data_IF_851680827371
#
_entry.id   IF_851680827371
#
_cell.length_a   1.000
_cell.length_b   1.000
_cell.length_c   1.000
_cell.angle_alpha   90.00
_cell.angle_beta   90.00
_cell.angle_gamma   90.00
#
_symmetry.space_group_name_H-M   'P 1'
#
loop_
_entity.id
_entity.type
_entity.pdbx_description
1 polymer ?
#
# COMPACT_ATOMS: atom_id res chain seq x y z
N UNK A 1 -75.31 -7.31 12.52
CA UNK A 1 -74.04 -8.33 11.32
C UNK A 1 -72.55 -7.30 12.02
N UNK A 2 -71.80 -8.40 12.58
CA UNK A 2 -70.48 -8.10 13.34
C UNK A 2 -69.84 -8.48 12.04
N UNK A 3 -68.84 -7.50 11.82
CA UNK A 3 -67.83 -7.48 10.72
C UNK A 3 -66.35 -8.24 11.15
N UNK A 4 -66.20 -9.07 10.62
CA UNK A 4 -64.70 -10.10 10.93
C UNK A 4 -63.69 -9.15 10.00
N UNK A 5 -62.63 -8.77 10.72
CA UNK A 5 -61.77 -8.30 9.86
C UNK A 5 -60.63 -9.41 10.49
N UNK A 6 -60.15 -9.88 8.96
CA UNK A 6 -59.15 -10.44 8.87
C UNK A 6 -57.95 -9.96 8.50
N UNK A 7 -56.95 -10.17 9.69
CA UNK A 7 -55.29 -9.87 9.44
C UNK A 7 -54.71 -10.84 8.29
N UNK A 8 -53.83 -9.72 7.73
CA UNK A 8 -53.12 -10.94 6.71
C UNK A 8 -51.51 -10.53 7.33
N UNK A 9 -51.39 -11.85 7.91
CA UNK A 9 -49.67 -11.40 8.53
C UNK A 9 -48.70 -11.29 6.95
N UNK A 10 -48.58 -10.32 6.51
CA UNK A 10 -47.11 -9.93 5.85
C UNK A 10 -45.54 -10.50 6.63
N UNK A 11 -45.47 -11.73 5.82
CA UNK A 11 -44.04 -12.26 6.32
C UNK A 11 -43.11 -11.39 5.41
N UNK A 12 -42.41 -10.75 6.27
CA UNK A 12 -41.24 -9.82 5.90
C UNK A 12 -40.16 -10.67 5.33
N UNK A 13 -39.84 -10.66 4.23
CA UNK A 13 -38.69 -11.17 3.43
C UNK A 13 -37.63 -10.34 3.97
N UNK A 14 -36.44 -10.82 4.90
CA UNK A 14 -35.49 -9.58 5.12
C UNK A 14 -34.86 -9.86 3.50
N UNK A 15 -34.62 -8.74 3.03
CA UNK A 15 -34.20 -8.88 1.93
C UNK A 15 -32.29 -9.00 2.53
N UNK A 16 -31.79 -10.32 2.48
CA UNK A 16 -30.37 -9.83 3.12
C UNK A 16 -29.34 -8.70 2.15
N UNK A 17 -28.81 -8.01 3.24
CA UNK A 17 -28.07 -7.06 2.46
C UNK A 17 -26.91 -7.90 1.52
N UNK A 18 -26.39 -7.18 0.04
CA UNK A 18 -25.59 -7.99 -0.58
C UNK A 18 -24.53 -8.00 0.44
N UNK A 19 -23.34 -9.25 0.78
CA UNK A 19 -22.12 -8.95 1.22
C UNK A 19 -21.33 -7.47 0.92
N UNK A 20 -20.38 -7.04 2.40
CA UNK A 20 -19.52 -6.06 1.84
C UNK A 20 -18.64 -6.37 0.70
N UNK A 21 -18.48 -5.44 -0.38
CA UNK A 21 -17.73 -5.27 -1.16
C UNK A 21 -16.22 -5.08 -0.88
N UNK A 22 -15.18 -5.94 -0.94
CA UNK A 22 -13.75 -5.03 -0.90
C UNK A 22 -13.60 -4.05 -2.00
N UNK A 23 -12.65 -2.84 -1.83
CA UNK A 23 -12.05 -1.85 -2.51
C UNK A 23 -10.73 -2.55 -2.87
N UNK A 24 -10.64 -2.51 -4.19
CA UNK A 24 -9.17 -3.13 -4.90
C UNK A 24 -8.87 -2.20 -5.59
N UNK A 25 -7.31 -1.59 -5.44
CA UNK A 25 -6.82 -0.46 -6.09
C UNK A 25 -5.53 -1.32 -7.06
N UNK A 26 -4.78 -0.20 -8.04
CA UNK A 26 -3.46 -0.67 -8.43
C UNK A 26 -3.08 0.40 -8.89
N UNK A 27 -1.50 0.30 -8.63
CA UNK A 27 -0.75 1.46 -8.48
C UNK A 27 0.53 1.16 -9.81
N UNK A 28 1.52 2.33 -10.11
CA UNK A 28 2.97 2.03 -10.71
C UNK A 28 3.53 2.80 -9.59
N UNK A 29 4.43 2.65 -9.21
CA UNK A 29 5.69 3.61 -8.57
C UNK A 29 4.72 4.29 -7.55
N UNK A 30 4.01 4.09 -7.03
CA UNK A 30 3.37 5.04 -5.91
C UNK A 30 2.34 5.44 -6.73
N UNK A 31 1.70 5.57 -8.28
CA UNK A 31 0.89 6.38 -8.81
C UNK A 31 -0.05 5.59 -9.55
N UNK A 32 -1.23 6.74 -10.31
CA UNK A 32 -2.03 5.79 -11.11
C UNK A 32 -1.64 6.09 -12.48
N UNK A 33 -0.62 6.85 -12.52
CA UNK A 33 0.82 7.18 -13.84
C UNK A 33 2.10 7.22 -13.16
N UNK A 34 3.15 6.73 -14.37
CA UNK A 34 4.07 7.10 -14.21
C UNK A 34 5.00 6.81 -15.21
N UNK A 35 5.96 7.86 -15.66
CA UNK A 35 6.88 7.95 -16.73
C UNK A 35 8.25 7.25 -16.10
N UNK A 36 8.70 6.25 -16.84
CA UNK A 36 10.38 5.71 -16.40
C UNK A 36 11.09 5.85 -17.52
N UNK A 37 12.42 5.80 -17.46
CA UNK A 37 13.27 5.58 -18.39
C UNK A 37 13.70 3.90 -18.24
N UNK A 38 13.97 3.50 -19.25
CA UNK A 38 14.82 2.17 -19.77
C UNK A 38 15.97 1.55 -18.57
N UNK A 39 15.50 0.76 -17.52
CA UNK A 39 16.23 -0.24 -16.54
C UNK A 39 15.83 0.84 -15.33
N UNK A 40 14.58 1.19 -15.40
CA UNK A 40 14.23 1.80 -13.87
C UNK A 40 13.43 0.31 -13.35
N UNK A 41 13.15 0.34 -12.42
CA UNK A 41 12.26 -0.74 -11.85
C UNK A 41 10.88 -0.34 -12.08
N UNK A 42 9.74 -1.34 -12.18
CA UNK A 42 8.59 -0.86 -12.10
C UNK A 42 8.01 -1.92 -10.79
N UNK A 43 7.79 -0.79 -9.60
CA UNK A 43 6.80 -1.63 -8.92
C UNK A 43 5.43 -1.45 -9.09
N UNK A 44 4.71 -2.30 -9.00
CA UNK A 44 3.13 -2.69 -9.13
C UNK A 44 2.79 -2.81 -8.01
N UNK A 45 1.65 -2.12 -7.16
CA UNK A 45 1.29 -2.16 -5.78
C UNK A 45 -0.57 -2.19 -6.16
N UNK A 46 -0.72 -3.77 -5.55
CA UNK A 46 -2.39 -4.09 -5.41
C UNK A 46 -2.65 -3.84 -3.67
N UNK A 47 -3.38 -2.75 -3.91
CA UNK A 47 -4.18 -2.42 -2.97
C UNK A 47 -5.84 -3.23 -2.54
N UNK A 48 -5.93 -3.70 -0.99
CA UNK A 48 -7.09 -4.13 -0.93
C UNK A 48 -7.66 -3.58 0.34
N UNK A 49 -8.72 -2.95 -0.05
CA UNK A 49 -9.40 -2.45 1.51
C UNK A 49 -10.67 -3.02 2.07
N UNK A 50 -11.09 -2.90 3.23
CA UNK A 50 -12.85 -2.71 3.29
C UNK A 50 -13.49 -1.56 2.38
N UNK A 51 -14.49 -1.51 2.14
CA UNK A 51 -15.55 -0.67 1.77
C UNK A 51 -16.56 -0.02 2.81
N UNK A 52 -17.51 -0.37 2.96
CA UNK A 52 -18.70 0.70 4.22
C UNK A 52 -18.21 -0.44 5.30
N UNK A 53 -18.15 -2.13 4.71
CA UNK A 53 -18.34 -2.99 6.49
C UNK A 53 -17.48 -3.80 5.93
N UNK A 54 -16.82 -4.59 6.94
CA UNK A 54 -15.61 -5.28 7.37
C UNK A 54 -15.60 -6.24 6.10
N UNK A 55 -14.36 -6.52 5.44
CA UNK A 55 -14.62 -8.03 4.66
C UNK A 55 -13.29 -8.73 4.96
N UNK A 56 -13.62 -10.00 4.62
CA UNK A 56 -12.25 -11.09 4.80
C UNK A 56 -11.80 -11.82 3.92
N UNK A 57 -10.35 -11.80 3.82
CA UNK A 57 -9.81 -12.16 2.45
C UNK A 57 -8.83 -13.72 2.96
N UNK A 58 -9.26 -14.73 2.45
CA UNK A 58 -8.11 -15.93 2.47
C UNK A 58 -8.99 -16.84 1.76
N UNK A 59 -8.43 -18.35 1.60
CA UNK A 59 -8.28 -19.26 0.64
C UNK A 59 -8.50 -20.66 2.25
N UNK A 60 -8.82 -21.57 1.59
CA UNK A 60 -8.75 -22.76 2.26
C UNK A 60 -7.59 -23.33 2.48
N UNK A 61 -6.69 -23.13 1.61
CA UNK A 61 -5.19 -23.50 1.40
C UNK A 61 -4.36 -22.46 0.86
N UNK A 62 -3.16 -22.16 1.69
CA UNK A 62 -2.37 -21.08 1.26
C UNK A 62 -3.20 -19.77 1.25
N UNK A 63 -2.61 -18.45 0.62
CA UNK A 63 -2.56 -17.30 1.03
C UNK A 63 -3.23 -16.30 0.25
N UNK A 64 -4.29 -15.70 0.66
CA UNK A 64 -5.27 -14.74 0.13
C UNK A 64 -4.60 -13.89 -1.15
N UNK A 65 -3.83 -14.15 -0.96
CA UNK A 65 -2.55 -13.68 -1.87
C UNK A 65 -2.34 -14.39 -3.17
N UNK A 66 -2.67 -15.63 -3.61
CA UNK A 66 -2.74 -16.82 -4.44
C UNK A 66 -3.73 -16.29 -5.31
N UNK A 67 -5.03 -15.68 -4.83
CA UNK A 67 -5.66 -15.35 -5.56
C UNK A 67 -5.81 -13.50 -6.10
N UNK A 68 -5.09 -13.27 -5.97
CA UNK A 68 -4.26 -11.69 -6.72
C UNK A 68 -3.49 -12.17 -8.01
N UNK A 69 -3.85 -11.72 -9.31
CA UNK A 69 -3.23 -11.60 -10.51
C UNK A 69 -3.05 -10.40 -10.79
N UNK A 70 -2.22 -9.77 -11.35
CA UNK A 70 -1.92 -8.69 -12.28
C UNK A 70 -1.95 -8.73 -14.22
N UNK A 71 -2.33 -8.11 -14.62
CA UNK A 71 -2.50 -8.07 -15.96
C UNK A 71 -1.79 -6.88 -16.59
N UNK A 72 -0.68 -7.40 -17.34
CA UNK A 72 0.14 -6.02 -17.96
C UNK A 72 -0.13 -6.44 -19.73
N UNK A 73 -0.99 -5.01 -20.11
CA UNK A 73 -0.72 -4.71 -21.60
C UNK A 73 -0.44 -3.80 -21.74
N UNK A 74 0.94 -4.79 -23.08
CA UNK A 74 2.18 -4.20 -23.32
C UNK A 74 1.69 -3.36 -24.83
N UNK A 75 2.44 -2.25 -25.42
CA UNK A 75 2.11 -1.72 -26.20
C UNK A 75 2.65 -2.51 -27.98
N UNK A 76 3.57 -4.07 -27.79
CA UNK A 76 3.60 -4.91 -28.68
C UNK A 76 3.06 -5.86 -28.50
N UNK A 77 2.16 -5.83 -27.62
CA UNK A 77 1.36 -7.17 -27.37
C UNK A 77 1.87 -8.78 -26.17
N UNK A 78 3.38 -8.14 -26.31
CA UNK A 78 4.53 -9.24 -25.89
C UNK A 78 4.80 -8.55 -23.99
N UNK A 79 3.54 -9.60 -23.16
CA UNK A 79 3.85 -8.76 -21.78
C UNK A 79 4.53 -9.39 -21.01
N UNK A 80 5.84 -9.04 -20.00
CA UNK A 80 6.66 -9.81 -18.96
C UNK A 80 5.96 -10.20 -18.37
N UNK A 81 6.44 -11.11 -17.91
CA UNK A 81 6.12 -11.75 -16.16
C UNK A 81 6.08 -10.69 -15.16
N UNK A 82 5.27 -10.49 -14.35
CA UNK A 82 5.82 -9.58 -13.04
C UNK A 82 6.24 -10.66 -11.77
N UNK A 83 7.31 -10.72 -11.10
CA UNK A 83 7.24 -11.44 -9.95
C UNK A 83 7.39 -10.58 -8.75
N UNK A 84 6.64 -11.56 -8.13
CA UNK A 84 6.00 -11.15 -6.94
C UNK A 84 6.77 -10.62 -5.92
N UNK A 85 7.24 -10.00 -4.95
CA UNK A 85 7.28 -10.03 -3.58
C UNK A 85 7.78 -10.80 -3.20
N UNK A 86 8.39 -11.53 -1.90
CA UNK A 86 8.44 -12.32 -1.01
C UNK A 86 8.70 -12.56 0.02
N UNK A 87 7.75 -10.93 0.06
CA UNK A 87 7.05 -10.45 1.58
C UNK A 87 6.47 -11.30 2.42
N UNK A 88 7.13 -12.21 3.89
CA UNK A 88 5.60 -13.11 4.25
C UNK A 88 4.42 -11.77 4.42
N UNK A 89 3.36 -13.07 4.45
CA UNK A 89 2.16 -12.34 4.30
C UNK A 89 0.79 -13.08 4.99
N UNK A 90 -0.05 -12.96 5.79
CA UNK A 90 -1.25 -13.58 6.27
C UNK A 90 -1.93 -14.57 5.43
N UNK A 91 -2.26 -15.59 5.79
CA UNK A 91 -3.07 -16.77 5.53
C UNK A 91 -4.47 -15.96 4.70
N UNK A 92 -5.01 -15.47 5.87
CA UNK A 92 -6.64 -14.93 5.46
C UNK A 92 -5.97 -13.82 6.23
N UNK A 93 -6.76 -12.37 5.75
CA UNK A 93 -7.27 -10.83 6.28
C UNK A 93 -8.43 -10.71 6.79
N UNK A 94 -8.52 -9.86 8.04
CA UNK A 94 -9.91 -9.05 7.99
C UNK A 94 -9.82 -7.68 7.81
N UNK A 95 -10.02 -7.27 6.99
CA UNK A 95 -10.31 -5.18 6.97
C UNK A 95 -11.32 -4.91 7.22
N UNK A 96 -11.60 -3.94 8.19
CA UNK A 96 -12.45 -2.62 8.22
C UNK A 96 -11.66 -1.66 8.63
N UNK A 97 -12.26 -0.68 8.91
CA UNK A 97 -12.28 0.64 8.84
C UNK A 97 -10.89 1.46 7.64
N UNK A 98 -10.24 1.60 8.20
CA UNK A 98 -8.85 2.11 7.31
C UNK A 98 -7.95 1.38 7.30
N UNK A 99 -7.93 -0.10 7.35
CA UNK A 99 -7.50 -1.22 7.01
C UNK A 99 -7.16 -1.53 5.43
N UNK A 100 -5.90 -1.71 5.27
CA UNK A 100 -5.43 -2.03 3.67
C UNK A 100 -4.61 -2.92 3.98
N UNK A 101 -4.31 -3.74 3.17
CA UNK A 101 -3.32 -5.36 2.80
C UNK A 101 -2.68 -4.60 1.16
N UNK A 102 -1.62 -4.58 0.96
CA UNK A 102 -0.91 -4.29 0.10
C UNK A 102 -0.10 -5.60 -0.51
N UNK A 103 -0.26 -6.10 -2.00
CA UNK A 103 0.76 -6.69 -2.78
C UNK A 103 1.51 -6.12 -3.95
N UNK A 104 2.99 -6.49 -3.58
CA UNK A 104 3.92 -6.29 -4.38
C UNK A 104 4.61 -6.53 -5.43
N UNK A 105 4.29 -6.39 -6.72
CA UNK A 105 4.72 -7.13 -8.11
C UNK A 105 6.01 -6.34 -8.33
N UNK A 106 7.22 -6.84 -8.97
CA UNK A 106 7.94 -6.03 -9.97
C UNK A 106 8.52 -6.55 -11.03
N UNK A 107 8.76 -5.21 -11.63
CA UNK A 107 10.01 -5.64 -13.33
C UNK A 107 10.81 -4.81 -12.81
N UNK A 108 11.91 -6.11 -12.92
CA UNK A 108 13.35 -6.00 -12.34
C UNK A 108 14.15 -4.43 -13.41
N UNK A 109 15.72 -3.76 -12.82
CA UNK A 109 15.92 -2.99 -14.05
C UNK A 109 16.45 -3.80 -15.45
N UNK A 110 16.78 -5.15 -15.14
CA UNK A 110 17.50 -5.82 -16.26
C UNK A 110 16.19 -6.13 -17.66
N UNK A 111 15.24 -6.27 -16.89
CA UNK A 111 14.13 -6.67 -17.30
C UNK A 111 13.40 -5.43 -18.03
N UNK A 112 13.60 -4.40 -17.73
CA UNK A 112 12.83 -3.19 -18.06
C UNK A 112 13.58 -2.00 -19.39
N UNK A 113 15.15 -2.81 -19.07
CA UNK A 113 15.73 -2.24 -20.02
C UNK A 113 15.30 -2.94 -21.35
N UNK A 114 15.22 -3.67 -21.66
CA UNK A 114 14.80 -4.55 -22.79
C UNK A 114 13.31 -4.79 -22.97
N UNK A 115 12.61 -4.06 -22.39
CA UNK A 115 11.09 -3.92 -23.08
C UNK A 115 11.23 -2.43 -24.07
N UNK A 116 10.46 -2.50 -24.66
CA UNK A 116 9.69 -1.23 -26.02
C UNK A 116 9.66 -0.23 -25.16
N UNK A 117 9.49 0.76 -25.87
CA UNK A 117 9.61 2.03 -25.44
C UNK A 117 7.77 2.17 -25.67
N UNK A 118 7.35 3.32 -24.91
CA UNK A 118 5.69 3.23 -25.23
C UNK A 118 4.92 2.86 -24.04
N UNK A 119 3.65 2.95 -23.98
CA UNK A 119 2.54 3.00 -22.89
C UNK A 119 1.98 1.23 -22.73
N UNK A 120 2.52 1.14 -21.18
CA UNK A 120 1.99 0.23 -20.83
C UNK A 120 0.90 0.02 -19.91
N UNK A 121 -0.42 -0.53 -19.44
CA UNK A 121 -1.21 -0.78 -18.99
C UNK A 121 -1.47 -1.72 -17.93
N UNK A 122 -2.01 -0.86 -16.76
CA UNK A 122 -1.65 -2.67 -15.04
C UNK A 122 -3.04 -2.70 -15.21
N UNK A 123 -3.54 -3.83 -14.60
CA UNK A 123 -4.93 -3.90 -13.95
C UNK A 123 -4.77 -4.84 -13.17
N UNK A 124 -5.09 -5.01 -11.86
CA UNK A 124 -5.03 -6.37 -10.43
C UNK A 124 -6.67 -6.89 -10.41
N UNK A 125 -6.77 -8.08 -10.53
CA UNK A 125 -7.75 -8.80 -9.98
C UNK A 125 -7.48 -9.71 -9.16
N UNK A 126 -8.18 -9.92 -8.42
CA UNK A 126 -8.83 -11.14 -6.93
C UNK A 126 -9.74 -11.64 -7.56
N UNK A 127 -9.16 -13.04 -7.96
CA UNK A 127 -10.21 -14.11 -7.75
C UNK A 127 -10.19 -15.47 -7.50
N UNK A 128 -10.70 -15.48 -6.13
CA UNK A 128 -10.66 -16.91 -4.79
C UNK A 128 -11.42 -17.89 -5.53
N UNK A 129 -12.19 -17.86 -6.96
CA UNK A 129 -12.61 -19.22 -7.22
C UNK A 129 -13.66 -19.79 -6.52
N UNK A 130 -13.04 -21.72 -6.63
CA UNK A 130 -14.15 -22.03 -5.56
C UNK A 130 -12.84 -22.33 -4.20
N UNK A 131 -12.24 -21.30 -4.20
CA UNK A 131 -10.93 -21.80 -3.05
C UNK A 131 -11.20 -20.89 -1.73
N UNK A 132 -12.66 -20.05 -2.09
CA UNK A 132 -12.81 -19.35 -0.65
C UNK A 132 -12.93 -20.19 0.59
N UNK A 133 -12.16 -19.16 1.67
CA UNK A 133 -12.33 -19.49 3.10
C UNK A 133 -13.85 -19.24 3.70
N UNK A 134 -14.26 -20.10 4.65
CA UNK A 134 -15.14 -20.09 5.32
C UNK A 134 -15.79 -18.71 5.77
N UNK A 135 -16.45 -17.77 5.43
CA UNK A 135 -17.03 -16.43 5.82
C UNK A 135 -15.67 -15.24 4.37
N UNK A 136 -15.15 -15.76 4.17
CA UNK A 136 -14.63 -14.92 3.21
C UNK A 136 -14.75 -14.35 1.94
N UNK A 137 -14.47 -13.05 1.45
CA UNK A 137 -15.19 -12.62 0.12
C UNK A 137 -14.77 -13.68 -0.91
N UNK A 138 -15.90 -14.06 -1.85
CA UNK A 138 -15.91 -15.06 -2.79
C UNK A 138 -15.79 -14.57 -4.17
N UNK A 139 -16.38 -13.49 -4.52
CA UNK A 139 -16.68 -12.77 -5.92
C UNK A 139 -15.13 -12.39 -6.13
N UNK A 140 -14.74 -12.74 -7.82
CA UNK A 140 -14.41 -12.09 -8.62
C UNK A 140 -14.03 -10.28 -8.58
N UNK A 141 -13.17 -9.41 -8.41
CA UNK A 141 -12.94 -8.35 -7.95
C UNK A 141 -12.22 -7.73 -9.11
N UNK A 142 -12.27 -6.42 -9.94
CA UNK A 142 -11.08 -5.89 -10.82
C UNK A 142 -10.43 -5.16 -10.25
N UNK A 143 -9.86 -4.36 -10.41
CA UNK A 143 -9.20 -2.84 -10.47
C UNK A 143 -9.45 -2.06 -11.31
N UNK A 144 -9.56 -0.40 -11.52
CA UNK A 144 -9.23 0.54 -12.25
C UNK A 144 -8.05 -0.06 -13.12
N UNK A 145 -7.23 0.74 -13.65
CA UNK A 145 -6.17 0.70 -14.54
C UNK A 145 -5.18 1.70 -14.23
N UNK A 146 -3.90 1.68 -13.92
CA UNK A 146 -2.74 2.18 -13.74
C UNK A 146 -2.17 1.86 -14.67
N UNK A 147 -1.13 2.86 -15.33
CA UNK A 147 -0.14 2.78 -16.77
C UNK A 147 1.02 3.46 -16.12
N UNK A 148 1.95 3.42 -16.85
CA UNK A 148 3.34 3.56 -17.14
C UNK A 148 4.35 3.81 -18.49
N UNK A 149 4.58 4.39 -18.74
CA UNK A 149 5.50 5.13 -20.09
C UNK A 149 6.82 4.63 -20.14
N UNK A 150 7.37 4.03 -20.81
CA UNK A 150 8.89 3.48 -21.23
C UNK A 150 9.74 4.39 -22.04
N UNK A 151 9.75 5.94 -21.53
CA UNK A 151 10.48 6.61 -22.91
C UNK A 151 11.50 7.32 -22.28
N UNK A 152 12.50 7.54 -23.33
CA UNK A 152 14.09 8.07 -23.70
C UNK A 152 13.53 9.58 -23.79
N UNK A 153 12.46 10.07 -24.10
CA UNK A 153 12.65 11.52 -24.11
C UNK A 153 13.28 12.89 -23.33
N UNK A 154 13.68 13.76 -22.64
CA UNK A 154 14.09 14.17 -21.83
C UNK A 154 12.91 14.58 -20.72
N UNK A 155 12.79 14.03 -19.37
CA UNK A 155 11.92 15.10 -18.93
C UNK A 155 11.86 16.21 -18.88
N UNK A 156 10.19 16.81 -18.37
CA UNK A 156 10.38 17.88 -18.30
C UNK A 156 10.97 18.80 -17.30
N UNK A 157 11.12 18.28 -15.63
CA UNK A 157 11.23 18.49 -14.37
C UNK A 157 12.51 17.64 -14.16
N UNK A 158 13.54 17.62 -14.25
CA UNK A 158 14.37 17.01 -13.93
C UNK A 158 14.98 16.52 -12.62
N UNK A 159 14.75 17.56 -11.64
CA UNK A 159 14.67 17.62 -10.38
C UNK A 159 13.91 16.33 -9.82
N UNK A 160 12.06 16.74 -10.21
CA UNK A 160 11.34 16.17 -10.23
C UNK A 160 11.50 14.64 -10.50
N UNK A 161 12.00 14.21 -11.88
CA UNK A 161 12.17 12.89 -12.70
C UNK A 161 13.19 12.11 -11.39
N UNK A 162 14.97 12.94 -11.73
CA UNK A 162 15.46 12.21 -10.11
C UNK A 162 15.29 11.67 -9.49
N UNK A 163 13.91 12.52 -8.65
CA UNK A 163 13.28 12.50 -7.10
C UNK A 163 12.65 10.89 -7.26
N UNK A 164 11.71 11.07 -8.47
CA UNK A 164 11.10 9.81 -8.60
C UNK A 164 11.90 8.63 -8.65
N UNK A 165 12.97 8.63 -9.63
CA UNK A 165 14.22 7.62 -9.84
C UNK A 165 14.83 7.34 -8.51
N UNK A 166 14.76 8.04 -7.30
CA UNK A 166 15.85 7.54 -6.06
C UNK A 166 14.51 6.98 -5.12
N UNK A 167 13.37 7.48 -4.75
CA UNK A 167 11.75 7.33 -4.37
C UNK A 167 12.18 5.60 -5.14
N UNK A 168 11.75 5.42 -6.42
CA UNK A 168 11.41 3.69 -6.52
C UNK A 168 12.59 3.01 -6.66
N UNK A 169 13.93 3.48 -6.36
CA UNK A 169 14.94 2.58 -6.18
C UNK A 169 15.45 2.26 -4.69
N UNK A 170 14.65 3.21 -3.86
CA UNK A 170 14.10 2.94 -2.53
C UNK A 170 13.34 2.51 -2.58
N UNK A 171 12.43 2.14 -2.83
CA UNK A 171 10.98 0.89 -2.86
C UNK A 171 11.16 -0.74 -3.56
N UNK A 172 11.95 -0.63 -4.46
CA UNK A 172 12.56 -1.64 -5.04
C UNK A 172 13.61 -2.27 -4.03
N UNK A 173 15.13 -1.58 -3.34
CA UNK A 173 15.76 -2.24 -2.74
C UNK A 173 15.10 -2.95 -1.61
N UNK A 174 13.77 -2.72 -1.08
CA UNK A 174 13.55 -2.42 0.14
C UNK A 174 12.92 -4.12 0.25
N UNK A 175 12.15 -3.92 -0.96
CA UNK A 175 11.61 -5.07 -2.07
C UNK A 175 12.75 -6.48 -1.76
N UNK A 176 13.54 -6.15 -2.37
CA UNK A 176 14.53 -7.13 -2.54
C UNK A 176 15.52 -7.52 -1.22
N UNK A 177 14.91 -6.47 -0.25
CA UNK A 177 15.09 -6.80 1.37
C UNK A 177 16.79 -6.35 1.31
N UNK A 178 17.09 -5.26 0.96
CA UNK A 178 18.03 -4.65 0.90
C UNK A 178 17.61 -2.94 1.71
N UNK A 179 17.16 -3.18 2.85
CA UNK A 179 17.11 -1.78 3.59
C UNK A 179 18.26 -1.03 3.66
N UNK A 180 19.41 -1.11 4.18
CA UNK A 180 20.53 -0.55 4.16
C UNK A 180 20.64 0.50 2.53
N UNK A 181 20.61 -0.17 1.43
CA UNK A 181 20.56 0.13 0.41
C UNK A 181 19.14 0.99 -0.32
N UNK A 182 17.95 1.03 0.50
CA UNK A 182 16.58 1.36 0.73
C UNK A 182 16.68 2.91 1.40
N UNK A 183 17.66 2.79 2.28
CA UNK A 183 18.12 4.06 3.08
C UNK A 183 18.68 5.03 2.37
N UNK A 184 20.03 4.67 2.13
CA UNK A 184 20.79 5.00 1.10
C UNK A 184 20.09 6.33 0.21
N UNK A 185 19.51 5.54 -1.00
CA UNK A 185 18.68 6.21 -1.76
C UNK A 185 17.90 7.38 -1.40
N UNK A 186 17.18 7.44 -0.19
CA UNK A 186 16.49 8.13 0.40
C UNK A 186 16.92 9.64 0.88
N UNK A 187 18.01 9.25 1.51
CA UNK A 187 19.22 9.98 1.71
C UNK A 187 19.76 11.12 0.89
N UNK A 188 20.60 10.31 -0.43
CA UNK A 188 20.86 10.95 -1.24
C UNK A 188 19.72 11.56 -1.83
N UNK A 189 18.56 11.93 -2.02
CA UNK A 189 17.83 12.40 -2.53
C UNK A 189 17.25 13.44 -1.09
N UNK A 190 17.61 13.33 -0.09
CA UNK A 190 17.29 14.17 0.96
C UNK A 190 18.22 15.22 0.93
N UNK A 191 19.73 14.75 0.53
CA UNK A 191 21.17 15.42 0.43
C UNK A 191 20.74 16.67 -0.94
N UNK A 192 19.84 16.35 -1.88
CA UNK A 192 19.63 17.22 -2.65
C UNK A 192 18.80 18.03 -2.67
N UNK A 193 17.20 17.51 -1.99
CA UNK A 193 16.19 18.14 -1.68
C UNK A 193 15.90 18.20 -0.36
N UNK A 194 16.50 18.65 0.40
CA UNK A 194 16.42 18.80 2.30
C UNK A 194 14.51 18.79 2.61
N UNK A 195 13.71 19.94 1.80
CA UNK A 195 12.26 19.70 1.58
C UNK A 195 11.36 18.64 1.02
N UNK A 196 11.59 17.57 0.43
CA UNK A 196 10.80 16.90 -0.40
C UNK A 196 10.16 15.96 0.68
N UNK A 197 9.28 16.18 1.06
CA UNK A 197 7.96 15.30 2.09
C UNK A 197 8.14 14.21 2.20
N UNK A 198 7.91 13.41 0.62
CA UNK A 198 7.92 12.41 0.54
C UNK A 198 8.87 11.40 0.98
N UNK A 199 9.96 11.98 0.14
CA UNK A 199 11.33 11.21 1.13
C UNK A 199 11.05 11.48 2.48
N UNK A 200 10.83 12.07 2.77
CA UNK A 200 10.88 12.38 4.49
C UNK A 200 10.05 10.91 5.04
N UNK A 201 8.86 10.75 4.31
CA UNK A 201 7.56 10.29 4.61
C UNK A 201 7.99 8.38 4.57
N UNK A 202 8.95 8.27 3.39
CA UNK A 202 9.36 7.12 2.70
C UNK A 202 11.19 6.98 3.85
N UNK A 203 11.54 7.87 4.45
CA UNK A 203 12.41 7.43 5.70
C UNK A 203 12.06 7.16 6.81
N UNK A 204 10.74 7.55 7.06
CA UNK A 204 9.94 7.38 8.23
C UNK A 204 9.47 6.37 8.36
N UNK A 205 9.02 5.34 6.97
CA UNK A 205 8.53 3.90 6.96
C UNK A 205 9.90 3.23 7.45
N UNK A 206 11.00 3.81 6.44
CA UNK A 206 11.90 2.57 6.85
C UNK A 206 12.54 2.57 8.19
N UNK A 207 12.61 3.52 8.81
CA UNK A 207 13.26 4.15 10.61
C UNK A 207 12.41 3.24 10.89
N UNK A 208 10.93 3.10 10.54
CA UNK A 208 9.48 1.90 11.62
C UNK A 208 9.93 0.62 11.00
N UNK A 209 10.27 0.26 10.03
CA UNK A 209 10.67 -0.82 9.76
C UNK A 209 12.42 -1.25 10.84
N UNK A 210 12.89 -0.66 10.72
CA UNK A 210 13.55 -0.85 11.54
C UNK A 210 13.93 -0.29 12.86
N UNK A 211 12.41 -0.31 13.39
CA UNK A 211 12.26 -0.44 14.92
C UNK A 211 12.88 1.32 15.58
N UNK A 212 13.28 2.09 14.80
CA UNK A 212 13.55 3.71 15.17
C UNK A 212 12.11 4.53 14.89
N UNK A 213 11.11 4.35 15.64
CA UNK A 213 10.06 4.98 15.88
C UNK A 213 9.93 6.29 16.22
N UNK A 214 11.19 6.88 17.52
CA UNK A 214 11.55 8.38 17.23
C UNK A 214 11.73 9.45 16.77
N UNK A 215 12.66 8.61 15.99
CA UNK A 215 13.03 8.99 14.64
C UNK A 215 12.44 9.05 13.30
N UNK A 216 11.22 8.01 12.98
CA UNK A 216 10.43 8.17 12.03
C UNK A 216 9.34 9.34 12.90
N UNK A 217 8.45 9.03 13.64
CA UNK A 217 7.74 10.38 14.35
C UNK A 217 8.55 11.46 14.01
N UNK A 218 9.93 12.29 14.23
CA UNK A 218 10.20 13.29 13.91
C UNK A 218 10.00 14.01 12.71
N UNK A 219 10.51 12.64 11.89
CA UNK A 219 10.57 13.15 10.40
C UNK A 219 8.91 13.18 10.05
N UNK A 220 7.45 12.88 10.64
CA UNK A 220 6.44 12.93 10.12
C UNK A 220 5.84 14.31 10.65
N UNK A 221 6.95 14.85 11.84
CA UNK A 221 6.13 15.96 12.53
C UNK A 221 6.46 17.08 11.41
N UNK A 222 7.47 16.75 11.12
CA UNK A 222 8.87 17.89 10.20
C UNK A 222 7.47 18.37 8.71
N UNK A 223 7.01 16.48 8.42
CA UNK A 223 6.54 16.43 7.10
C UNK A 223 4.96 17.43 7.11
N UNK A 224 4.03 17.55 8.66
CA UNK A 224 3.07 17.87 8.71
C UNK A 224 3.45 19.57 8.83
N UNK A 225 4.39 20.06 9.73
CA UNK A 225 4.49 21.58 9.62
C UNK A 225 4.43 21.81 8.27
N UNK A 226 5.60 21.08 6.94
CA UNK A 226 5.65 21.63 5.96
C UNK A 226 4.38 21.94 4.87
N UNK A 227 3.85 20.51 5.56
CA UNK A 227 1.98 20.76 4.52
C UNK A 227 1.30 21.86 4.97
N UNK A 228 0.79 21.75 5.83
CA UNK A 228 0.30 23.01 6.94
C UNK A 228 1.25 24.29 6.20
N UNK A 229 2.41 24.74 5.91
CA UNK A 229 2.71 25.45 5.62
C UNK A 229 2.67 26.06 3.63
N UNK A 230 2.97 24.75 3.22
CA UNK A 230 2.38 24.64 1.69
C UNK A 230 1.07 24.34 1.50
N UNK A 231 -0.11 24.31 2.21
CA UNK A 231 -1.51 24.21 1.87
C UNK A 231 -2.13 24.91 3.05
N UNK A 232 -2.22 26.45 3.22
CA UNK A 232 -2.66 26.93 4.42
C UNK A 232 -4.24 26.62 4.52
N UNK A 233 -4.96 26.55 3.17
CA UNK A 233 -5.86 26.43 3.06
C UNK A 233 -6.73 25.19 2.98
N UNK A 234 -6.27 23.60 3.26
CA UNK A 234 -6.18 22.57 3.45
C UNK A 234 -7.67 22.48 4.29
N UNK A 235 -8.51 22.32 4.01
CA UNK A 235 -9.91 21.80 4.86
C UNK A 235 -9.63 20.11 5.95
N UNK A 236 -8.58 19.37 5.66
CA UNK A 236 -8.57 18.42 6.13
C UNK A 236 -6.74 18.14 6.27
N UNK A 237 -6.31 17.88 7.30
CA UNK A 237 -5.14 17.44 7.49
C UNK A 237 -5.08 16.57 6.77
N UNK A 238 -3.61 16.06 6.48
CA UNK A 238 -3.38 14.45 5.92
C UNK A 238 -3.65 13.50 7.07
N UNK A 239 -4.87 12.98 6.45
CA UNK A 239 -5.35 11.79 7.91
C UNK A 239 -4.30 10.38 7.92
N UNK A 240 -3.41 10.20 6.84
CA UNK A 240 -3.30 9.38 7.07
C UNK A 240 -1.78 9.37 7.92
N UNK A 241 -1.36 11.00 7.90
CA UNK A 241 0.41 11.27 8.73
C UNK A 241 -0.25 11.44 10.04
N UNK A 242 -1.70 11.61 10.41
CA UNK A 242 -2.17 11.52 11.92
C UNK A 242 -1.95 10.36 12.50
N UNK A 243 -3.02 9.33 11.52
CA UNK A 243 -2.91 8.05 12.04
C UNK A 243 -1.46 6.88 12.07
N UNK A 244 -0.66 7.34 11.49
CA UNK A 244 0.78 6.67 11.61
C UNK A 244 1.32 7.32 12.42
N UNK A 245 1.40 8.90 12.84
CA UNK A 245 1.75 9.37 14.40
C UNK A 245 1.53 8.66 15.68
N UNK A 246 -0.21 8.78 15.40
CA UNK A 246 -0.43 7.85 16.50
C UNK A 246 0.17 6.40 16.75
N UNK A 247 0.49 5.47 15.85
CA UNK A 247 0.41 4.29 15.50
C UNK A 247 2.30 4.44 15.98
N UNK A 248 2.90 5.29 15.92
CA UNK A 248 4.22 5.51 15.93
C UNK A 248 4.24 5.76 17.48
N UNK A 249 3.49 6.21 18.20
CA UNK A 249 3.39 7.47 19.77
C UNK A 249 2.79 5.46 20.62
N UNK A 250 2.08 5.11 19.89
CA UNK A 250 1.46 3.94 20.58
C UNK A 250 2.36 2.74 20.45
N UNK A 251 3.95 2.34 19.83
CA UNK A 251 5.07 1.91 19.98
C UNK A 251 5.96 2.13 20.89
N UNK A 252 6.47 3.85 21.19
CA UNK A 252 6.81 4.06 21.93
C UNK A 252 6.68 3.97 22.89
N UNK A 253 5.56 4.34 23.44
CA UNK A 253 4.95 4.48 25.16
C UNK A 253 4.79 2.82 25.22
N UNK A 254 4.62 2.12 24.29
CA UNK A 254 4.15 0.36 24.75
C UNK A 254 5.96 -0.30 24.68
N UNK A 255 6.97 0.57 23.89
CA UNK A 255 8.34 0.10 24.56
C UNK A 255 8.51 0.55 25.99
N UNK A 256 8.55 1.41 26.29
CA UNK A 256 9.11 2.05 27.45
C UNK A 256 8.87 1.54 28.81
N UNK A 257 6.82 1.49 28.84
CA UNK A 257 6.58 0.88 29.92
C UNK A 257 6.83 -1.25 29.59
N UNK A 258 7.48 -1.67 28.91
CA UNK A 258 8.46 -3.03 29.17
C UNK A 258 9.95 -2.73 29.65
N UNK A 259 10.55 -1.72 29.22
CA UNK A 259 11.82 -1.21 29.50
C UNK A 259 11.86 -1.06 30.92
N UNK A 260 10.63 -0.50 31.52
CA UNK A 260 10.61 -0.14 33.11
C UNK A 260 10.53 -0.99 33.83
N UNK A 261 9.65 -2.49 32.92
CA UNK A 261 9.33 -3.51 34.12
C UNK A 261 10.13 -4.49 33.71
N UNK A 262 11.22 -4.14 33.04
CA UNK A 262 12.19 -5.35 33.58
C UNK A 262 13.57 -4.90 33.76
N UNK A 263 13.67 -3.57 34.59
CA UNK A 263 14.69 -2.80 35.44
C UNK A 263 14.40 -3.73 36.56
N UNK A 264 15.53 -4.39 36.98
CA UNK A 264 15.42 -5.15 38.42
C UNK A 264 15.50 -4.42 39.61
N UNK A 265 14.39 -5.15 40.51
CA UNK A 265 14.33 -4.08 41.63
C UNK A 265 15.29 -3.84 42.10
N UNK A 266 15.63 -2.54 42.63
CA UNK A 266 16.58 -2.23 43.68
C UNK A 266 17.09 -2.94 44.73
N UNK A 267 17.68 -3.90 44.84
CA UNK A 267 18.67 -4.82 45.84
C UNK A 267 18.40 -3.71 47.16
N UNK A 268 17.29 -4.45 47.89
CA UNK A 268 17.41 -3.96 49.11
C UNK A 268 18.74 -5.03 49.92
N UNK A 269 19.80 -3.88 50.18
CA UNK A 269 21.21 -3.90 51.24
C UNK A 269 20.59 -4.21 51.88
#
# INVERSE_FOLDING_TARGET
>A
MKMLILSAALTACALAQPPARPLIGVTVNGGAQARIDPGWPVVVSVSMAAGDEPVKLGLKEGSWLEAVSVILESPDGTSPALTRSARVQPDSVELQDLDMVTAEFVLSPEVTSQLALGAYRVRAVYDPQEQQAEGAWAEQIASGSASFEISQDPPQDEAAHQAARLLILSNWSEIQGDAEQAMAWVDELLTAQPSHYTAKVRKAELLESAGRFTEALSLLDDVEVQLRANFPDATHPPTLIHKRQADLLEKILGGENQAERAKPAPGRI
#
